data_IF_043108807141
#
_entry.id   IF_043108807141
#
_cell.length_a   1.000
_cell.length_b   1.000
_cell.length_c   1.000
_cell.angle_alpha   90.00
_cell.angle_beta   90.00
_cell.angle_gamma   90.00
#
_symmetry.space_group_name_H-M   'P 1'
#
loop_
_entity.id
_entity.type
_entity.pdbx_description
1 polymer ?
#
# COMPACT_ATOMS: atom_id res chain seq x y z
N UNK A 1 6.84 5.71 9.19
CA UNK A 1 7.73 7.17 8.84
C UNK A 1 6.68 8.02 7.92
N UNK A 2 6.06 7.71 6.87
CA UNK A 2 5.01 7.88 5.67
C UNK A 2 3.95 8.54 6.75
N UNK A 3 3.23 8.22 7.39
CA UNK A 3 2.07 8.95 8.65
C UNK A 3 2.83 10.68 8.99
N UNK A 4 4.15 10.44 9.66
CA UNK A 4 4.57 11.34 10.09
C UNK A 4 4.91 13.01 9.06
N UNK A 5 5.60 12.05 7.43
CA UNK A 5 5.72 13.09 6.87
C UNK A 5 4.08 13.55 6.44
N UNK A 6 3.16 12.75 6.31
CA UNK A 6 1.81 13.46 5.97
C UNK A 6 1.52 14.36 7.13
N UNK A 7 1.66 13.98 8.28
CA UNK A 7 1.34 14.72 9.05
C UNK A 7 1.88 16.48 8.58
N UNK A 8 3.04 16.28 8.02
CA UNK A 8 3.77 17.85 8.30
C UNK A 8 3.30 18.32 6.56
N UNK A 9 2.93 17.33 6.01
CA UNK A 9 2.58 18.22 4.72
C UNK A 9 0.69 18.77 5.14
N UNK A 10 -0.02 18.27 5.50
CA UNK A 10 -1.28 18.60 5.34
C UNK A 10 -1.77 20.03 6.08
N UNK A 11 -1.27 20.58 7.28
CA UNK A 11 -1.14 21.74 7.64
C UNK A 11 -0.61 22.55 6.66
N UNK A 12 0.28 22.76 5.92
CA UNK A 12 1.37 23.30 4.87
C UNK A 12 0.31 23.89 4.08
N UNK A 13 -0.39 22.82 3.14
CA UNK A 13 -0.83 22.35 2.25
C UNK A 13 -2.35 22.44 1.81
N UNK A 14 -3.12 22.33 3.46
CA UNK A 14 -4.21 21.99 3.17
C UNK A 14 -5.03 22.99 2.51
N UNK A 15 -6.09 22.74 1.86
CA UNK A 15 -7.04 23.41 0.79
C UNK A 15 -6.07 23.39 -0.59
N UNK A 16 -5.08 23.19 -0.80
CA UNK A 16 -4.35 22.99 -1.94
C UNK A 16 -4.25 22.53 -2.81
N UNK A 17 -4.49 22.57 -4.07
CA UNK A 17 -4.18 21.19 -5.33
C UNK A 17 -3.35 20.48 -4.95
N UNK A 18 -1.85 21.15 -4.25
CA UNK A 18 -0.79 20.83 -4.40
C UNK A 18 -0.45 19.28 -2.53
N UNK A 19 -1.62 19.39 -2.39
CA UNK A 19 -1.36 18.20 -1.10
C UNK A 19 -1.90 16.80 -1.99
N UNK A 20 -2.56 16.73 -2.97
CA UNK A 20 -2.83 15.33 -3.61
C UNK A 20 -1.66 15.23 -4.34
N UNK A 21 -1.12 15.86 -4.97
CA UNK A 21 0.57 15.72 -5.42
C UNK A 21 1.53 15.60 -4.78
N UNK A 22 1.75 16.05 -3.77
CA UNK A 22 2.24 15.94 -2.07
C UNK A 22 1.95 13.80 -1.69
N UNK A 23 1.28 13.95 -1.49
CA UNK A 23 0.43 12.62 -1.64
C UNK A 23 1.43 11.62 -2.86
N UNK A 24 0.65 11.86 -4.09
CA UNK A 24 0.96 11.00 -5.10
C UNK A 24 2.71 11.00 -5.11
N UNK A 25 3.71 11.92 -4.40
CA UNK A 25 5.36 11.79 -5.18
C UNK A 25 5.28 11.12 -3.72
N UNK A 26 4.53 11.11 -2.36
CA UNK A 26 5.13 10.24 -1.26
C UNK A 26 4.75 8.64 -1.98
N UNK A 27 3.51 8.65 -2.12
CA UNK A 27 3.38 6.98 -2.91
C UNK A 27 4.15 6.45 -3.68
N UNK A 28 4.78 7.49 -4.62
CA UNK A 28 5.56 7.45 -5.58
C UNK A 28 7.41 6.87 -5.28
N UNK A 29 7.58 7.77 -4.11
CA UNK A 29 8.55 7.71 -3.55
C UNK A 29 8.84 5.88 -2.71
N UNK A 30 7.60 5.58 -2.08
CA UNK A 30 7.44 4.52 -1.12
C UNK A 30 7.63 3.41 -2.80
N UNK A 31 6.90 3.02 -3.73
CA UNK A 31 7.36 2.64 -4.98
C UNK A 31 8.49 2.06 -5.65
N UNK A 32 9.68 3.87 -5.70
CA UNK A 32 10.47 3.49 -6.00
C UNK A 32 11.38 2.82 -5.15
N UNK A 33 11.59 3.16 -3.34
CA UNK A 33 12.07 1.99 -2.42
C UNK A 33 11.87 0.77 -3.05
N UNK A 34 10.05 0.18 -2.68
CA UNK A 34 9.94 -1.01 -3.10
C UNK A 34 10.70 -1.65 -4.09
N UNK A 35 11.01 -0.87 -5.48
CA UNK A 35 11.48 -1.44 -6.65
C UNK A 35 13.26 -1.98 -6.51
N UNK A 36 13.83 -0.50 -5.47
CA UNK A 36 15.29 -0.75 -5.65
C UNK A 36 15.14 -1.29 -4.24
N UNK A 37 14.45 -1.36 -3.22
CA UNK A 37 15.27 -1.70 -2.01
C UNK A 37 15.38 -3.14 -1.87
N UNK A 38 14.89 -4.30 -2.44
CA UNK A 38 14.87 -5.71 -2.62
C UNK A 38 16.14 -6.03 -3.19
N UNK A 39 16.34 -5.51 -4.42
CA UNK A 39 17.49 -5.58 -5.53
C UNK A 39 18.98 -5.23 -5.15
N UNK A 40 18.79 -4.43 -3.96
CA UNK A 40 19.77 -3.41 -3.67
C UNK A 40 19.96 -4.24 -2.07
N UNK A 41 19.45 -5.03 -1.28
CA UNK A 41 19.71 -5.65 -0.24
C UNK A 41 20.39 -6.95 -0.78
N UNK A 42 19.50 -7.76 -1.90
CA UNK A 42 20.34 -9.08 -2.31
C UNK A 42 21.50 -8.72 -2.91
N UNK A 43 21.91 -7.77 -3.72
CA UNK A 43 22.97 -7.60 -4.28
C UNK A 43 24.24 -7.21 -3.08
N UNK A 44 24.07 -6.26 -2.54
CA UNK A 44 25.27 -6.15 -1.10
C UNK A 44 25.18 -7.76 -0.42
N UNK A 45 24.06 -8.37 0.10
CA UNK A 45 24.43 -9.66 0.74
C UNK A 45 25.13 -10.96 -0.15
N UNK A 46 25.30 -10.30 -1.68
CA UNK A 46 25.72 -11.74 -2.37
C UNK A 46 26.77 -11.33 -2.65
N UNK A 47 27.56 -10.21 -2.43
CA UNK A 47 28.81 -9.52 -3.07
C UNK A 47 29.79 -8.84 -2.10
N UNK A 48 29.09 -8.54 -0.70
CA UNK A 48 29.82 -8.47 0.73
C UNK A 48 30.15 -9.82 1.77
N UNK A 49 28.87 -9.51 2.45
CA UNK A 49 28.23 -10.53 3.47
C UNK A 49 26.98 -10.50 3.41
N UNK A 50 26.48 -12.16 4.27
CA UNK A 50 24.85 -12.15 4.17
C UNK A 50 24.20 -10.94 4.68
N UNK A 51 24.91 -10.52 6.03
CA UNK A 51 23.69 -9.67 6.76
C UNK A 51 24.07 -7.92 6.07
N UNK A 52 24.92 -7.58 5.18
CA UNK A 52 25.29 -6.48 4.63
C UNK A 52 23.69 -5.66 3.89
N UNK A 53 23.01 -6.23 3.44
CA UNK A 53 21.98 -5.33 3.21
C UNK A 53 21.30 -5.42 4.39
N UNK A 54 20.63 -5.63 5.51
CA UNK A 54 20.11 -5.65 6.45
C UNK A 54 21.11 -4.27 7.03
N UNK A 55 22.53 -4.36 7.16
CA UNK A 55 22.96 -3.29 8.03
C UNK A 55 22.97 -1.96 6.87
N UNK A 56 23.09 -2.09 5.94
CA UNK A 56 22.64 -0.91 4.97
C UNK A 56 21.59 -0.53 5.27
N UNK A 57 20.15 -1.54 5.30
CA UNK A 57 18.79 -0.81 5.42
C UNK A 57 18.83 0.17 6.72
N UNK A 58 19.31 -1.00 8.13
CA UNK A 58 19.16 0.06 9.89
C UNK A 58 19.87 1.47 9.00
N UNK A 59 21.30 1.25 8.62
CA UNK A 59 22.05 2.86 8.17
C UNK A 59 21.10 3.88 7.56
N UNK A 60 20.42 3.53 6.44
CA UNK A 60 19.74 4.84 5.76
C UNK A 60 18.62 4.38 6.71
N UNK A 61 17.68 4.11 7.50
CA UNK A 61 16.80 3.94 8.14
C UNK A 61 17.27 4.95 9.06
N UNK A 62 18.38 4.89 10.07
CA UNK A 62 18.60 5.99 11.08
C UNK A 62 19.42 7.47 10.31
N UNK A 63 19.77 7.20 9.59
CA UNK A 63 19.86 8.43 8.92
C UNK A 63 18.75 9.25 8.52
N UNK A 64 17.80 8.77 7.74
CA UNK A 64 17.09 9.29 7.42
C UNK A 64 15.60 9.72 8.46
N UNK A 65 15.91 8.99 9.79
CA UNK A 65 15.12 9.24 10.62
C UNK A 65 15.99 10.67 11.71
N UNK A 66 16.83 11.04 11.62
CA UNK A 66 17.73 11.36 12.19
C UNK A 66 17.62 12.89 11.48
N UNK A 67 17.79 13.11 10.23
CA UNK A 67 17.46 14.02 9.38
C UNK A 67 16.30 14.46 9.56
N UNK A 68 15.03 13.66 9.70
CA UNK A 68 13.38 13.93 9.85
C UNK A 68 13.28 14.74 10.93
N UNK A 69 13.99 13.76 11.87
CA UNK A 69 13.86 14.28 13.27
C UNK A 69 14.55 16.06 13.11
N UNK A 70 15.29 16.49 12.73
CA UNK A 70 16.56 17.87 12.78
C UNK A 70 15.40 18.62 12.26
N UNK A 71 14.26 18.40 11.36
CA UNK A 71 13.90 19.46 10.55
C UNK A 71 12.41 19.66 11.25
N UNK A 72 13.02 20.40 12.84
CA UNK A 72 12.25 21.24 13.67
C UNK A 72 11.18 22.35 12.36
N UNK A 73 11.20 23.04 11.65
CA UNK A 73 10.47 24.32 10.93
C UNK A 73 9.50 23.73 10.24
N UNK A 74 9.21 22.48 10.14
CA UNK A 74 7.95 21.98 9.51
C UNK A 74 7.39 20.97 10.74
N UNK A 75 7.31 20.93 11.83
CA UNK A 75 6.70 20.40 12.60
C UNK A 75 4.95 21.11 13.47
N UNK A 76 3.95 20.28 13.35
CA UNK A 76 3.04 20.49 13.27
C UNK A 76 2.90 21.42 14.62
N UNK A 77 2.41 22.73 14.74
CA UNK A 77 2.11 23.10 16.59
C UNK A 77 0.87 21.98 16.90
N UNK A 78 1.43 21.28 18.01
CA UNK A 78 0.62 20.85 19.24
C UNK A 78 -0.51 21.73 19.80
N UNK A 79 -1.60 21.67 19.24
CA UNK A 79 -2.57 22.14 19.55
C UNK A 79 -3.21 22.41 21.04
N UNK A 80 -2.83 22.80 22.28
CA UNK A 80 -2.98 22.37 23.44
C UNK A 80 -4.71 22.67 23.80
N UNK A 81 -5.06 22.93 22.87
CA UNK A 81 -6.56 22.67 23.34
C UNK A 81 -7.81 21.75 23.31
N UNK A 82 -6.79 20.67 22.80
CA UNK A 82 -6.95 19.38 22.12
C UNK A 82 -7.74 18.85 24.03
N UNK A 83 -8.61 18.86 24.11
CA UNK A 83 -9.69 18.13 24.86
C UNK A 83 -9.44 16.57 25.08
N UNK A 84 -8.89 16.05 26.41
CA UNK A 84 -8.40 14.73 26.45
C UNK A 84 -9.75 13.58 26.13
N UNK A 85 -10.52 14.11 25.65
CA UNK A 85 -11.86 13.46 25.65
C UNK A 85 -11.96 12.98 23.91
N UNK A 86 -11.37 13.52 23.11
CA UNK A 86 -11.57 13.56 21.69
C UNK A 86 -11.66 12.12 21.80
N UNK A 87 -12.83 11.00 21.03
CA UNK A 87 -13.10 9.83 20.53
C UNK A 87 -11.91 9.57 19.34
N UNK A 88 -11.31 8.07 19.89
CA UNK A 88 -10.66 7.43 19.04
C UNK A 88 -11.44 7.50 17.23
N UNK A 89 -10.48 7.66 15.67
CA UNK A 89 -11.08 7.91 14.65
C UNK A 89 -12.07 6.83 14.57
N UNK A 90 -11.15 5.85 15.14
CA UNK A 90 -12.26 4.21 14.82
C UNK A 90 -13.17 4.47 15.16
N UNK A 91 -14.15 5.46 15.93
CA UNK A 91 -15.86 5.49 16.44
C UNK A 91 -16.16 6.36 14.74
N UNK A 92 -15.54 6.77 13.92
CA UNK A 92 -16.16 6.95 12.49
C UNK A 92 -16.46 6.06 11.67
N UNK A 93 -17.22 5.50 11.48
CA UNK A 93 -17.70 4.47 10.12
C UNK A 93 -16.75 4.37 9.04
N UNK A 94 -16.75 5.49 8.65
CA UNK A 94 -15.77 5.87 7.09
C UNK A 94 -14.65 5.05 7.30
N UNK A 95 -13.24 5.59 8.37
CA UNK A 95 -12.62 5.26 8.84
C UNK A 95 -12.35 4.02 9.37
N UNK A 96 -13.37 3.32 9.50
CA UNK A 96 -13.45 1.42 9.55
C UNK A 96 -13.53 0.97 8.58
N UNK A 97 -14.05 1.48 7.79
CA UNK A 97 -14.68 0.98 6.10
C UNK A 97 -13.05 0.76 5.13
N UNK A 98 -11.98 2.05 5.74
CA UNK A 98 -10.89 2.59 5.31
C UNK A 98 -9.83 1.72 5.84
N UNK A 99 -9.82 1.44 6.73
CA UNK A 99 -9.14 0.43 7.76
C UNK A 99 -8.78 -0.84 7.45
N UNK A 100 -10.25 -1.41 6.86
CA UNK A 100 -10.75 -2.54 6.93
C UNK A 100 -10.36 -2.97 4.85
N UNK A 101 -10.51 -2.30 3.81
CA UNK A 101 -10.02 -1.88 2.89
C UNK A 101 -8.46 -1.53 2.75
N UNK A 102 -8.22 -1.29 3.75
CA UNK A 102 -6.27 -1.36 3.51
C UNK A 102 -5.29 -2.58 3.92
N UNK A 103 -6.56 -3.09 5.16
CA UNK A 103 -6.35 -4.99 5.44
C UNK A 103 -6.16 -5.25 4.19
N UNK A 104 -7.43 -5.77 3.70
CA UNK A 104 -7.74 -6.50 2.69
C UNK A 104 -6.41 -6.23 1.17
N UNK A 105 -6.21 -5.18 0.92
CA UNK A 105 -4.99 -4.64 0.03
C UNK A 105 -3.62 -5.00 0.69
N UNK A 106 -3.27 -4.91 1.91
CA UNK A 106 -2.17 -5.54 2.35
C UNK A 106 -2.46 -6.97 2.80
N UNK A 107 -3.28 -7.57 2.31
CA UNK A 107 -3.07 -9.35 2.13
C UNK A 107 -3.18 -9.32 0.54
N UNK A 108 -3.48 -8.92 0.04
CA UNK A 108 -3.16 -8.88 -1.70
C UNK A 108 -1.47 -8.68 -1.77
N UNK A 109 -0.50 -7.92 -0.80
CA UNK A 109 0.65 -7.66 -1.07
C UNK A 109 1.41 -8.63 -0.53
N UNK A 110 0.75 -8.85 0.62
CA UNK A 110 1.67 -10.27 1.63
C UNK A 110 1.50 -11.22 0.82
N UNK A 111 0.30 -11.66 -0.09
CA UNK A 111 0.28 -13.19 -0.69
C UNK A 111 0.56 -13.20 -2.18
N UNK A 112 0.88 -11.74 -2.61
CA UNK A 112 1.88 -11.81 -4.10
C UNK A 112 3.53 -11.94 -3.64
N UNK A 113 3.96 -11.69 -2.63
CA UNK A 113 5.51 -11.58 -1.89
C UNK A 113 5.93 -12.89 -2.10
N UNK A 114 5.03 -13.67 -1.36
CA UNK A 114 4.79 -14.72 -0.89
C UNK A 114 5.03 -16.34 -2.13
N UNK A 115 3.97 -15.54 -2.59
CA UNK A 115 3.34 -16.93 -3.67
C UNK A 115 4.72 -16.35 -5.27
N UNK A 116 5.08 -15.38 -5.40
CA UNK A 116 5.95 -15.24 -5.92
C UNK A 116 7.17 -15.76 -6.51
N UNK A 117 7.60 -15.66 -5.02
CA UNK A 117 9.04 -16.29 -4.81
C UNK A 117 9.02 -18.13 -4.74
N UNK A 118 7.48 -18.26 -4.11
CA UNK A 118 7.03 -19.98 -4.42
C UNK A 118 7.03 -20.56 -5.49
N UNK A 119 6.25 -19.73 -6.13
CA UNK A 119 6.06 -20.08 -8.06
C UNK A 119 7.25 -20.49 -8.38
N UNK A 120 8.04 -18.61 -8.84
CA UNK A 120 9.96 -18.97 -8.92
C UNK A 120 10.50 -19.51 -9.28
N UNK A 121 10.42 -20.35 -7.47
CA UNK A 121 11.42 -22.13 -7.19
C UNK A 121 10.80 -22.63 -7.84
N UNK A 122 9.19 -23.41 -7.57
CA UNK A 122 8.89 -24.36 -8.29
C UNK A 122 9.29 -24.92 -9.62
N UNK A 123 9.12 -23.62 -10.63
CA UNK A 123 9.67 -23.29 -11.85
C UNK A 123 11.01 -23.49 -11.87
N UNK A 124 11.80 -23.81 -10.93
CA UNK A 124 13.61 -23.66 -11.22
C UNK A 124 14.05 -22.28 -11.51
N UNK A 125 13.31 -21.33 -11.16
CA UNK A 125 14.00 -20.10 -11.71
C UNK A 125 14.08 -19.08 -10.51
N UNK A 126 14.07 -19.40 -9.07
CA UNK A 126 14.00 -18.62 -7.92
C UNK A 126 14.51 -16.91 -8.18
N UNK A 127 15.68 -16.45 -8.90
CA UNK A 127 16.24 -15.40 -9.38
C UNK A 127 14.73 -14.33 -10.22
N UNK A 128 13.84 -15.06 -10.58
CA UNK A 128 13.04 -14.56 -11.27
C UNK A 128 11.84 -13.99 -10.74
N UNK A 129 11.57 -13.99 -9.32
CA UNK A 129 10.63 -13.71 -8.03
C UNK A 129 10.80 -12.22 -7.65
N UNK A 130 11.97 -11.86 -7.94
CA UNK A 130 12.34 -10.22 -8.19
C UNK A 130 11.98 -9.67 -9.41
N UNK A 131 12.02 -10.19 -10.69
CA UNK A 131 11.54 -9.40 -11.94
C UNK A 131 9.72 -9.55 -11.37
N UNK A 132 9.49 -10.57 -10.93
CA UNK A 132 7.75 -10.42 -10.97
C UNK A 132 7.33 -9.18 -9.96
N UNK A 133 8.17 -9.64 -9.12
CA UNK A 133 7.68 -8.16 -7.52
C UNK A 133 8.05 -7.36 -8.01
N UNK A 134 9.43 -6.37 -9.29
CA UNK A 134 9.48 -5.11 -9.55
C UNK A 134 8.55 -5.23 -10.67
N UNK A 135 7.73 -6.21 -11.04
CA UNK A 135 6.62 -6.10 -12.40
C UNK A 135 4.88 -5.31 -11.75
N UNK A 136 4.79 -6.16 -10.21
CA UNK A 136 3.92 -5.33 -9.51
C UNK A 136 3.96 -4.11 -8.85
N UNK A 137 5.26 -3.71 -8.51
CA UNK A 137 5.79 -2.30 -8.18
C UNK A 137 5.90 -1.18 -8.95
N UNK A 138 6.38 -1.50 -10.39
CA UNK A 138 6.20 -0.73 -11.43
C UNK A 138 4.26 -0.37 -12.08
N UNK A 139 3.92 -1.52 -11.90
CA UNK A 139 2.53 -1.31 -12.41
C UNK A 139 1.88 -0.49 -11.30
N UNK A 140 2.18 -0.60 -10.17
CA UNK A 140 2.15 0.31 -9.52
C UNK A 140 2.14 1.91 -9.10
N UNK A 141 3.55 2.38 -9.77
CA UNK A 141 4.56 3.16 -9.44
C UNK A 141 3.07 4.18 -11.01
N UNK A 142 3.22 3.28 -11.91
CA UNK A 142 2.56 4.39 -13.65
C UNK A 142 1.23 4.48 -12.93
N UNK A 143 0.71 3.81 -12.56
CA UNK A 143 -0.68 3.82 -11.81
C UNK A 143 -1.13 4.36 -11.03
N UNK A 144 0.23 5.12 -10.43
CA UNK A 144 0.16 6.39 -9.28
C UNK A 144 0.47 7.45 -10.01
N UNK A 145 1.30 7.30 -10.57
CA UNK A 145 1.47 8.58 -11.59
C UNK A 145 0.65 9.10 -12.38
N UNK A 146 -0.02 8.45 -13.06
CA UNK A 146 -1.40 8.52 -13.92
C UNK A 146 -2.34 8.89 -13.73
N UNK A 147 -2.50 8.35 -12.39
CA UNK A 147 -3.71 8.78 -11.53
C UNK A 147 -3.58 10.34 -10.66
N UNK A 148 -2.39 10.47 -10.17
CA UNK A 148 -1.94 11.82 -9.79
C UNK A 148 -2.07 13.41 -10.74
N UNK A 149 -1.78 12.50 -12.74
CA UNK A 149 -1.38 13.56 -13.00
C UNK A 149 -2.88 13.98 -14.13
N UNK A 150 -3.53 13.08 -13.84
CA UNK A 150 -4.64 13.59 -14.74
C UNK A 150 -6.12 13.75 -13.54
N UNK A 151 -6.57 15.32 -13.93
CA UNK A 151 -7.85 15.62 -13.24
C UNK A 151 -9.24 14.88 -13.51
N UNK A 152 -9.40 14.54 -12.42
CA UNK A 152 -10.47 13.41 -12.57
C UNK A 152 -11.87 13.82 -11.68
N UNK A 153 -12.81 13.99 -12.33
CA UNK A 153 -13.97 15.30 -11.73
C UNK A 153 -14.62 14.29 -11.72
N UNK A 154 -14.87 13.38 -10.84
CA UNK A 154 -15.77 12.24 -10.51
C UNK A 154 -15.04 12.39 -8.68
N UNK A 155 -16.59 11.77 -8.02
CA UNK A 155 -16.98 12.40 -6.42
C UNK A 155 -15.78 10.87 -5.63
N UNK A 156 -14.74 11.05 -4.72
CA UNK A 156 -13.65 9.97 -4.54
C UNK A 156 -14.52 8.90 -4.22
N UNK A 157 -15.83 8.86 -3.31
CA UNK A 157 -16.51 7.15 -3.48
C UNK A 157 -16.86 6.71 -4.76
N UNK A 158 -17.00 6.99 -5.75
CA UNK A 158 -16.60 6.67 -6.94
C UNK A 158 -15.82 6.06 -7.73
N UNK A 159 -14.67 7.03 -7.08
CA UNK A 159 -13.34 6.84 -7.51
C UNK A 159 -12.74 5.35 -6.79
N UNK A 160 -13.04 5.13 -5.44
CA UNK A 160 -13.10 4.30 -4.57
C UNK A 160 -13.54 2.80 -5.14
N UNK A 161 -14.97 2.90 -5.46
CA UNK A 161 -15.44 2.29 -6.36
C UNK A 161 -14.91 1.14 -7.73
N UNK A 162 -14.46 1.94 -8.67
CA UNK A 162 -13.95 1.90 -10.13
C UNK A 162 -12.29 1.39 -9.35
N UNK A 163 -11.35 1.92 -8.56
CA UNK A 163 -10.90 1.06 -8.36
C UNK A 163 -10.62 -0.53 -7.62
N UNK A 164 -11.54 -0.21 -6.49
CA UNK A 164 -11.80 -1.36 -5.96
C UNK A 164 -12.06 -2.62 -6.99
N UNK A 165 -13.22 -2.67 -7.73
CA UNK A 165 -13.49 -3.30 -8.98
C UNK A 165 -12.13 -3.55 -10.06
N UNK A 166 -11.82 -2.47 -10.60
CA UNK A 166 -10.24 -3.04 -11.26
C UNK A 166 -9.23 -4.12 -10.47
N UNK A 167 -9.22 -3.76 -9.03
CA UNK A 167 -8.48 -4.21 -8.34
C UNK A 167 -8.57 -5.98 -8.00
N UNK A 168 -9.89 -6.16 -7.66
CA UNK A 168 -10.56 -7.21 -7.79
C UNK A 168 -10.19 -8.21 -9.44
N UNK A 169 -10.51 -7.49 -10.50
CA UNK A 169 -11.08 -7.94 -12.08
C UNK A 169 -9.34 -8.50 -12.15
N UNK A 170 -8.06 -7.38 -11.68
CA UNK A 170 -6.76 -7.76 -12.05
C UNK A 170 -5.99 -8.73 -11.37
N UNK A 171 -6.86 -9.02 -10.07
CA UNK A 171 -6.23 -10.52 -9.40
C UNK A 171 -6.97 -11.81 -10.10
N UNK A 172 -7.92 -11.46 -10.54
CA UNK A 172 -8.39 -12.79 -11.71
C UNK A 172 -7.33 -13.66 -12.02
N UNK A 173 -6.44 -12.70 -12.99
CA UNK A 173 -5.44 -13.83 -14.21
C UNK A 173 -4.59 -14.95 -13.52
N UNK A 174 -4.61 -14.31 -12.19
CA UNK A 174 -3.59 -14.72 -11.69
C UNK A 174 -3.87 -16.50 -11.07
N UNK A 175 -5.08 -16.39 -11.15
CA UNK A 175 -5.29 -18.03 -10.88
C UNK A 175 -5.09 -18.57 -12.21
N UNK A 176 -4.76 -18.38 -13.62
CA UNK A 176 -4.69 -18.71 -15.33
C UNK A 176 -3.32 -18.93 -15.16
N UNK A 177 -2.59 -18.15 -14.13
CA UNK A 177 -0.69 -18.43 -14.51
C UNK A 177 -0.28 -19.60 -14.42
N UNK A 178 0.40 -19.83 -15.61
CA UNK A 178 0.71 -21.15 -15.89
C UNK A 178 2.27 -21.12 -15.80
N UNK A 179 3.01 -19.88 -16.14
CA UNK A 179 4.44 -19.38 -16.30
C UNK A 179 4.86 -18.33 -15.58
N UNK A 180 6.38 -17.62 -15.57
CA UNK A 180 6.78 -16.81 -14.96
C UNK A 180 6.34 -15.44 -15.79
N UNK A 181 6.44 -15.39 -16.97
CA UNK A 181 5.86 -14.38 -17.90
C UNK A 181 4.81 -14.07 -17.93
N UNK A 182 4.16 -14.75 -17.63
CA UNK A 182 2.53 -14.59 -17.33
C UNK A 182 2.21 -14.29 -16.33
N UNK A 183 2.49 -14.89 -15.40
CA UNK A 183 3.10 -14.07 -13.99
C UNK A 183 3.41 -12.83 -13.45
N UNK A 184 4.32 -12.08 -14.12
CA UNK A 184 5.04 -10.94 -14.48
C UNK A 184 3.71 -9.86 -15.08
N UNK A 185 3.39 -10.36 -15.97
CA UNK A 185 2.06 -9.81 -16.32
C UNK A 185 1.14 -9.66 -16.13
N UNK A 186 0.83 -10.59 -15.24
CA UNK A 186 -0.46 -10.60 -14.58
C UNK A 186 -0.17 -9.30 -13.51
N UNK A 187 1.47 -9.55 -12.42
CA UNK A 187 1.48 -9.07 -11.40
C UNK A 187 1.69 -6.97 -11.56
N UNK A 188 2.46 -6.89 -12.66
CA UNK A 188 2.67 -5.63 -13.47
C UNK A 188 0.52 -4.94 -13.40
N UNK A 189 -0.26 -5.53 -14.21
CA UNK A 189 -1.39 -5.39 -14.64
C UNK A 189 -2.34 -4.87 -12.93
N UNK A 190 -2.17 -5.62 -12.11
CA UNK A 190 -2.72 -6.04 -11.02
C UNK A 190 -2.17 -5.04 -9.95
N UNK A 191 -0.93 -4.19 -10.34
CA UNK A 191 -0.08 -3.36 -9.50
C UNK A 191 -1.00 -1.69 -9.83
N UNK A 192 -1.27 -2.09 -11.02
CA UNK A 192 -1.96 -0.51 -11.58
C UNK A 192 -3.03 0.48 -10.67
N UNK A 193 -3.68 -0.73 -10.20
CA UNK A 193 -4.49 0.18 -9.29
C UNK A 193 -4.15 0.00 -7.99
N UNK A 194 -2.80 -0.43 -7.20
CA UNK A 194 -2.61 -0.47 -6.02
C UNK A 194 -2.85 0.70 -5.51
N UNK A 195 -1.75 1.71 -6.04
CA UNK A 195 -1.40 3.26 -5.59
C UNK A 195 -2.59 4.40 -5.87
N UNK A 196 -3.80 4.05 -6.83
CA UNK A 196 -4.84 4.95 -7.65
C UNK A 196 -5.59 4.72 -6.12
N UNK A 197 -6.00 3.29 -5.42
CA UNK A 197 -6.74 3.03 -4.25
C UNK A 197 -6.28 3.55 -3.08
N UNK A 198 -4.75 3.35 -2.92
CA UNK A 198 -4.27 4.19 -1.53
C UNK A 198 -4.90 5.38 -1.80
N UNK A 199 -4.33 6.32 -2.62
CA UNK A 199 -4.57 7.86 -2.62
C UNK A 199 -5.75 8.10 -2.54
N UNK A 200 -6.62 7.37 -3.47
CA UNK A 200 -8.10 7.68 -2.74
C UNK A 200 -8.68 7.55 -1.29
N UNK A 201 -7.99 6.60 -0.90
CA UNK A 201 -8.62 5.89 0.67
C UNK A 201 -7.82 7.08 1.24
N UNK A 202 -6.79 7.62 0.97
CA UNK A 202 -6.18 8.78 2.15
C UNK A 202 -6.60 10.27 1.56
N UNK A 203 -6.81 10.79 0.88
CA UNK A 203 -7.88 11.60 0.12
C UNK A 203 -9.29 11.76 0.82
N UNK A 204 -9.85 10.26 1.17
CA UNK A 204 -11.21 10.20 1.99
C UNK A 204 -11.20 10.32 3.36
N UNK A 205 -10.25 10.12 3.95
CA UNK A 205 -9.84 10.15 5.14
C UNK A 205 -9.55 11.60 5.83
N UNK A 206 -8.79 12.27 4.76
CA UNK A 206 -8.53 14.02 5.19
C UNK A 206 -10.05 14.60 4.49
N UNK A 207 -10.84 14.05 3.94
CA UNK A 207 -12.38 14.65 4.19
C UNK A 207 -13.22 14.59 5.24
N UNK A 208 -13.26 13.07 5.66
CA UNK A 208 -14.25 12.60 6.52
C UNK A 208 -13.51 12.59 8.05
N UNK A 209 -12.51 13.17 8.34
CA UNK A 209 -11.75 13.34 9.74
C UNK A 209 -11.61 14.53 10.20
N UNK A 210 -11.60 14.71 11.33
CA UNK A 210 -11.07 16.51 11.97
C UNK A 210 -9.90 16.64 11.38
N UNK A 211 -9.54 17.58 11.53
CA UNK A 211 -7.63 17.94 11.38
C UNK A 211 -6.80 17.41 12.42
N UNK A 212 -7.37 17.52 13.78
CA UNK A 212 -6.55 17.11 14.89
C UNK A 212 -6.63 15.95 14.84
N UNK A 213 -7.03 14.64 14.10
CA UNK A 213 -7.15 12.88 14.01
C UNK A 213 -6.84 12.60 13.31
N UNK A 214 -6.43 13.25 12.29
CA UNK A 214 -5.85 13.40 10.87
C UNK A 214 -4.48 12.00 11.10
N UNK A 215 -4.15 12.10 11.94
CA UNK A 215 -2.28 11.38 11.89
C UNK A 215 -2.64 10.68 12.54
N UNK A 216 -4.04 10.26 13.73
CA UNK A 216 -4.09 8.76 13.77
C UNK A 216 -4.73 8.24 13.39
N UNK A 217 -5.55 8.73 12.62
CA UNK A 217 -6.20 8.22 11.23
C UNK A 217 -5.25 7.42 10.10
N UNK A 218 -4.32 7.92 9.61
CA UNK A 218 -3.45 7.84 8.51
C UNK A 218 -2.51 6.41 9.53
N UNK A 219 -1.90 6.77 10.68
CA UNK A 219 -1.08 5.42 11.31
C UNK A 219 -2.11 4.28 11.60
N UNK A 220 -3.66 4.45 11.90
CA UNK A 220 -4.49 2.91 11.91
C UNK A 220 -4.41 2.89 10.48
N UNK A 221 -5.00 3.58 9.57
CA UNK A 221 -4.43 3.25 7.91
C UNK A 221 -3.19 2.05 7.93
N UNK A 222 -2.32 2.88 8.10
CA UNK A 222 -0.87 2.19 7.73
C UNK A 222 -0.49 0.83 8.41
N UNK A 223 -1.35 0.72 9.94
CA UNK A 223 -1.30 -0.06 10.36
C UNK A 223 -2.36 -1.37 10.25
N UNK A 224 -2.93 -0.78 9.45
CA UNK A 224 -4.10 -2.09 8.91
C UNK A 224 -3.34 -2.43 7.52
N UNK A 225 -2.61 -1.87 6.72
CA UNK A 225 -1.96 -2.52 5.58
C UNK A 225 -0.78 -2.98 6.19
N UNK A 226 -0.01 -3.12 7.05
CA UNK A 226 1.09 -3.99 7.53
C UNK A 226 0.79 -5.00 7.93
N UNK A 227 -0.79 -5.30 9.00
CA UNK A 227 -1.35 -6.06 10.00
C UNK A 227 -1.81 -6.71 8.21
N UNK A 228 -2.44 -6.36 7.28
CA UNK A 228 -2.99 -6.92 6.49
C UNK A 228 -1.89 -8.08 5.39
N UNK A 229 -0.57 -7.20 5.07
CA UNK A 229 0.79 -7.85 5.04
C UNK A 229 1.28 -9.37 5.49
N UNK A 230 1.29 -9.20 6.81
CA UNK A 230 2.03 -10.14 7.56
C UNK A 230 0.63 -11.37 8.04
N UNK A 231 -0.64 -11.19 7.52
CA UNK A 231 -1.64 -11.94 7.31
C UNK A 231 -1.43 -12.64 5.73
N UNK A 232 -1.71 -11.90 5.35
CA UNK A 232 -1.72 -12.45 3.77
C UNK A 232 -0.16 -13.50 3.38
N UNK A 233 1.04 -13.17 4.10
CA UNK A 233 2.26 -13.59 3.72
C UNK A 233 1.82 -15.03 4.38
N UNK A 234 1.61 -14.79 6.12
CA UNK A 234 1.17 -16.14 6.82
C UNK A 234 0.19 -16.90 6.04
N UNK A 235 -0.86 -16.18 5.95
CA UNK A 235 -1.93 -17.28 5.45
C UNK A 235 -1.80 -17.96 3.85
N UNK A 236 -1.14 -17.43 2.95
CA UNK A 236 -0.34 -17.74 1.25
C UNK A 236 1.05 -18.93 1.74
N UNK A 237 1.81 -18.35 2.82
CA UNK A 237 3.09 -19.35 2.70
C UNK A 237 2.51 -20.87 3.62
N UNK A 238 1.57 -20.83 4.67
CA UNK A 238 0.72 -22.28 4.69
C UNK A 238 -0.14 -22.77 4.02
N UNK A 239 -0.60 -22.23 3.31
CA UNK A 239 -1.44 -22.77 1.51
C UNK A 239 -0.06 -23.29 0.76
N UNK A 240 0.37 -22.85 0.64
CA UNK A 240 2.13 -23.10 -0.22
C UNK A 240 2.52 -24.24 -0.03
N UNK A 241 2.77 -24.37 1.28
CA UNK A 241 3.72 -25.18 2.12
C UNK A 241 2.57 -26.95 1.97
N UNK A 242 1.37 -26.46 1.73
CA UNK A 242 0.11 -27.55 2.02
C UNK A 242 -0.20 -28.16 0.69
N UNK A 243 -0.02 -27.26 -0.46
CA UNK A 243 -1.27 -27.13 -1.46
C UNK A 243 0.02 -27.03 -3.08
N UNK A 244 1.04 -26.42 -2.33
CA UNK A 244 1.77 -25.88 -3.54
C UNK A 244 1.77 -24.57 -4.18
N UNK A 245 2.55 -23.82 -4.80
CA UNK A 245 2.37 -22.72 -4.82
C UNK A 245 0.79 -21.87 -5.85
N UNK A 246 0.19 -22.38 -6.46
CA UNK A 246 -0.97 -22.15 -7.13
C UNK A 246 -2.37 -21.59 -6.10
N UNK A 247 -2.03 -22.46 -4.78
CA UNK A 247 -2.99 -22.30 -3.76
C UNK A 247 -2.95 -21.16 -3.49
N UNK A 248 -2.39 -20.76 -2.81
CA UNK A 248 -1.34 -19.22 -2.51
C UNK A 248 -2.33 -18.24 -2.98
N UNK A 249 -3.02 -18.20 -5.04
CA UNK A 249 -3.44 -17.18 -5.11
C UNK A 249 -4.86 -17.42 -5.27
N UNK A 250 -5.56 -17.90 -4.22
CA UNK A 250 -6.54 -18.17 -3.89
C UNK A 250 -7.07 -16.62 -2.84
N UNK A 251 -6.03 -16.83 -1.71
CA UNK A 251 -5.76 -15.93 -0.72
C UNK A 251 -6.06 -14.80 -1.37
N UNK A 252 -5.06 -13.94 -2.72
CA UNK A 252 -5.30 -12.43 -3.21
C UNK A 252 -6.72 -12.32 -3.57
N UNK A 253 -7.19 -13.74 -4.26
CA UNK A 253 -8.60 -13.24 -4.88
C UNK A 253 -9.69 -13.34 -3.70
N UNK A 254 -9.34 -14.04 -3.02
CA UNK A 254 -10.18 -13.79 -1.45
C UNK A 254 -11.14 -12.29 -1.05
N UNK A 255 -9.38 -11.68 -0.95
CA UNK A 255 -9.04 -10.09 -0.82
C UNK A 255 -9.20 -9.43 -1.50
N UNK A 256 -8.70 -9.50 -2.63
CA UNK A 256 -9.55 -8.82 -3.91
C UNK A 256 -11.33 -8.77 -3.97
N UNK A 257 -11.95 -9.92 -3.20
CA UNK A 257 -13.50 -9.79 -3.23
C UNK A 257 -13.85 -9.03 -2.24
N UNK A 258 -13.03 -9.37 -0.92
CA UNK A 258 -12.99 -8.62 0.35
C UNK A 258 -12.83 -6.79 0.16
N UNK A 259 -11.32 -6.57 -0.93
CA UNK A 259 -12.07 -5.15 -1.24
C UNK A 259 -13.14 -4.53 -1.68
N UNK A 260 -13.65 -5.42 -2.78
CA UNK A 260 -14.53 -4.84 -3.37
C UNK A 260 -16.28 -4.69 -2.55
N UNK A 261 -16.30 -5.66 -1.50
CA UNK A 261 -17.26 -5.72 -0.70
C UNK A 261 -17.40 -4.85 0.23
N UNK A 262 -16.19 -4.20 0.78
CA UNK A 262 -15.92 -3.29 1.61
C UNK A 262 -15.64 -2.03 1.06
N UNK A 263 -16.02 -1.89 -0.62
CA UNK A 263 -16.49 -0.76 -1.09
C UNK A 263 -17.41 -0.79 -1.38
N UNK A 264 -17.99 -1.45 -1.37
CA UNK A 264 -19.40 -1.55 -1.58
C UNK A 264 -20.18 -1.01 -0.47
N UNK A 265 -20.09 -1.72 0.45
CA UNK A 265 -20.75 -1.10 2.13
C UNK A 265 -20.51 0.48 2.10
N UNK A 266 -19.17 0.68 2.13
CA UNK A 266 -18.15 2.38 2.33
C UNK A 266 -18.96 3.08 1.23
N UNK A 267 -20.01 3.12 0.32
CA UNK A 267 -20.63 3.79 -0.72
C UNK A 267 -21.51 4.65 0.30
N UNK A 268 -22.19 4.12 0.96
CA UNK A 268 -22.68 5.13 2.35
C UNK A 268 -22.57 5.84 2.69
N UNK A 269 -21.42 5.83 3.14
CA UNK A 269 -20.21 6.34 3.76
C UNK A 269 -19.58 7.81 3.17
N UNK A 270 -19.42 7.41 1.89
CA UNK A 270 -18.75 8.15 0.35
C UNK A 270 -19.34 8.83 -0.10
N UNK A 271 -20.87 8.62 -0.40
CA UNK A 271 -21.75 8.84 -1.32
C UNK A 271 -21.83 10.46 -1.67
N UNK A 272 -21.41 11.54 -0.37
CA UNK A 272 -21.65 12.84 -0.32
C UNK A 272 -20.19 13.49 -0.74
N UNK A 273 -18.84 12.82 -1.07
CA UNK A 273 -17.64 13.36 -0.48
C UNK A 273 -17.29 13.23 -2.03
#
# INVERSE_FOLDING_TARGET
MSAMVKARWTPLLRGRPQLKAAYALEAVLDEVSFIIGPPLAIGLSVTWFPEAGLLCAVLLQLLGVGLFVMQTRTEPQIDQRVSHYDKSPLGIAGVRTLLILLLSMGIIVGTIDVVSIAFASQHGQAASASVVLSAYALGSFIGGLLFGAIKIDIPLGRQLLYSGIATLLTTLPLFFVGNITSLAITMLLSGVFFAPTLIVAMSLVERIVPGNQLTESFAWLGSGLNVGIAMGAAVSGWLVDGLGAHSGFAVALCAGGAVLVTVLVGQRYFSNC
#
